data_IF_625259442284
#
_entry.id   IF_625259442284
#
_cell.length_a   1.000
_cell.length_b   1.000
_cell.length_c   1.000
_cell.angle_alpha   90.00
_cell.angle_beta   90.00
_cell.angle_gamma   90.00
#
_symmetry.space_group_name_H-M   'P 1'
#
loop_
_entity.id
_entity.type
_entity.pdbx_description
1 polymer ?
#
# COMPACT_ATOMS: atom_id res chain seq x y z
N UNK A 1 2.85 22.25 -0.72
CA UNK A 1 2.21 21.81 -0.11
C UNK A 1 1.58 20.64 -0.28
N UNK A 2 1.97 20.12 -1.22
CA UNK A 2 1.61 18.20 -1.17
C UNK A 2 2.16 17.25 -0.45
N UNK A 3 3.91 17.38 -0.47
CA UNK A 3 4.41 16.92 0.15
C UNK A 3 4.48 16.88 1.29
N UNK A 4 4.11 17.72 2.47
CA UNK A 4 3.73 17.90 3.94
C UNK A 4 2.56 17.28 4.17
N UNK A 5 1.44 17.50 3.34
CA UNK A 5 0.49 16.95 3.99
C UNK A 5 0.72 15.63 3.72
N UNK A 6 0.58 15.16 2.62
CA UNK A 6 1.51 13.06 2.17
C UNK A 6 1.64 12.51 3.61
N UNK A 7 3.12 13.54 3.89
CA UNK A 7 3.99 12.73 4.78
C UNK A 7 2.95 12.77 6.37
N UNK A 8 2.26 14.26 6.68
CA UNK A 8 1.37 14.27 7.26
C UNK A 8 0.32 13.12 7.85
N UNK A 9 -0.65 12.45 6.55
CA UNK A 9 -1.56 11.88 6.12
C UNK A 9 -1.00 10.55 6.63
N UNK A 10 0.26 10.19 6.41
CA UNK A 10 0.79 8.88 6.62
C UNK A 10 1.22 8.45 7.75
N UNK A 11 1.70 9.51 8.85
CA UNK A 11 2.49 9.33 9.98
C UNK A 11 1.03 9.63 10.63
N UNK A 12 -0.10 10.23 10.52
CA UNK A 12 -1.84 9.85 11.37
C UNK A 12 -2.00 8.77 11.28
N UNK A 13 -1.80 8.30 9.78
CA UNK A 13 -2.63 6.47 9.52
C UNK A 13 -1.42 5.52 10.13
N UNK A 14 -0.31 5.50 10.25
CA UNK A 14 0.83 4.96 11.21
C UNK A 14 0.33 5.00 12.81
N UNK A 15 0.08 6.75 12.96
CA UNK A 15 -0.03 6.59 14.47
C UNK A 15 -1.89 5.99 14.82
N UNK A 16 -2.75 5.77 13.97
CA UNK A 16 -4.16 4.84 14.24
C UNK A 16 -3.81 3.54 14.43
N UNK A 17 -3.17 3.20 13.45
CA UNK A 17 -2.74 1.49 13.35
C UNK A 17 -2.34 1.12 14.66
N UNK A 18 -0.97 1.82 15.19
CA UNK A 18 -0.30 1.62 16.17
C UNK A 18 -1.65 1.64 17.54
N UNK A 19 -2.13 2.50 17.51
CA UNK A 19 -3.51 3.23 18.42
C UNK A 19 -4.51 1.73 18.85
N UNK A 20 -4.82 1.44 17.28
CA UNK A 20 -5.92 0.34 17.49
C UNK A 20 -4.60 -0.98 17.75
N UNK A 21 -3.67 -1.30 17.40
CA UNK A 21 -2.87 -2.58 17.42
C UNK A 21 -3.06 -2.45 19.11
N UNK A 22 -2.49 -1.47 19.72
CA UNK A 22 -2.22 -1.54 21.55
C UNK A 22 -3.84 -1.28 22.31
N UNK A 23 -4.40 -0.97 21.38
CA UNK A 23 -6.40 -1.02 22.16
C UNK A 23 -5.85 0.71 22.74
N UNK A 24 -5.00 1.71 22.42
CA UNK A 24 -5.02 2.42 23.06
C UNK A 24 -6.47 3.98 22.41
N UNK A 25 -6.31 4.84 23.68
CA UNK A 25 -7.49 5.02 23.05
C UNK A 25 -7.24 6.59 22.26
N UNK A 26 -8.23 7.14 21.36
CA UNK A 26 -7.79 8.21 19.91
C UNK A 26 -7.04 8.97 20.24
N UNK A 27 -6.81 9.65 21.67
CA UNK A 27 -6.41 10.68 22.34
C UNK A 27 -4.37 10.68 21.88
N UNK A 28 -3.96 9.59 21.63
CA UNK A 28 -2.71 8.83 21.72
C UNK A 28 -2.46 9.27 20.27
N UNK A 29 -3.12 9.03 19.09
CA UNK A 29 -3.04 8.95 17.66
C UNK A 29 -1.77 10.29 17.72
N UNK A 30 -2.21 11.51 17.66
CA UNK A 30 -1.81 13.04 17.59
C UNK A 30 0.00 12.18 17.78
N UNK A 31 0.37 12.15 19.32
CA UNK A 31 1.43 11.97 19.58
C UNK A 31 2.29 10.91 19.23
N UNK A 32 1.49 10.02 18.93
CA UNK A 32 2.28 8.92 18.38
C UNK A 32 2.61 9.50 16.72
N UNK A 33 1.94 9.50 15.89
CA UNK A 33 1.82 10.48 14.73
C UNK A 33 3.60 11.27 14.83
N UNK A 34 3.58 12.41 15.47
CA UNK A 34 4.38 13.21 16.21
C UNK A 34 5.54 12.19 16.19
N UNK A 35 6.08 11.86 17.21
CA UNK A 35 7.34 10.97 17.34
C UNK A 35 7.60 9.83 16.30
N UNK A 36 6.40 10.00 15.49
CA UNK A 36 7.50 8.85 13.87
C UNK A 36 7.83 9.97 13.14
N UNK A 37 7.05 10.47 13.06
CA UNK A 37 7.50 11.97 12.15
C UNK A 37 8.74 12.17 12.44
N UNK A 38 9.14 12.65 13.71
CA UNK A 38 10.17 13.34 14.12
C UNK A 38 11.19 12.03 14.12
N UNK A 39 11.16 10.66 14.06
CA UNK A 39 11.75 9.88 14.19
C UNK A 39 12.30 9.73 12.88
N UNK A 40 11.64 9.78 11.90
CA UNK A 40 12.23 9.50 10.40
C UNK A 40 12.60 10.43 9.86
N UNK A 41 12.45 11.96 10.53
CA UNK A 41 13.58 12.96 10.00
C UNK A 41 15.08 13.15 10.75
N UNK A 42 14.75 12.74 12.00
CA UNK A 42 16.12 12.17 12.52
C UNK A 42 17.23 11.22 11.61
N UNK A 43 16.66 10.31 10.97
CA UNK A 43 17.07 8.73 10.59
C UNK A 43 17.28 9.90 9.27
N UNK A 44 16.67 10.30 8.70
CA UNK A 44 16.85 11.17 7.04
C UNK A 44 18.15 12.40 7.07
N UNK A 45 18.21 12.77 8.86
CA UNK A 45 19.33 13.55 8.60
C UNK A 45 20.55 12.66 8.88
N UNK A 46 20.69 11.61 9.35
CA UNK A 46 21.55 10.77 9.40
C UNK A 46 22.81 10.70 7.79
N UNK A 47 22.20 10.94 6.75
CA UNK A 47 22.15 10.84 5.43
C UNK A 47 21.35 9.83 4.80
N UNK A 48 21.52 9.70 3.24
CA UNK A 48 20.99 8.64 2.20
C UNK A 48 21.42 7.49 2.42
N UNK A 49 22.47 7.39 3.31
CA UNK A 49 22.64 5.94 3.07
C UNK A 49 21.81 5.52 4.50
N UNK A 50 21.84 5.81 5.45
CA UNK A 50 21.10 5.42 6.82
C UNK A 50 19.34 5.28 6.43
N UNK A 51 18.84 6.30 5.60
CA UNK A 51 17.77 6.34 5.08
C UNK A 51 17.35 5.13 3.97
N UNK A 52 18.33 5.26 3.14
CA UNK A 52 18.56 3.84 1.81
C UNK A 52 17.96 2.42 2.75
N UNK A 53 18.93 1.91 4.08
CA UNK A 53 19.15 1.14 4.75
C UNK A 53 18.03 0.78 5.70
N UNK A 54 17.06 2.08 6.10
CA UNK A 54 16.09 1.90 6.74
C UNK A 54 14.50 1.66 5.96
N UNK A 55 15.09 2.56 4.41
CA UNK A 55 13.87 1.96 3.78
C UNK A 55 13.85 0.49 2.67
N UNK A 56 14.96 -0.36 2.68
CA UNK A 56 15.48 -1.75 2.54
C UNK A 56 15.04 -2.49 3.18
N UNK A 57 14.92 -2.23 4.84
CA UNK A 57 14.92 -3.06 5.82
C UNK A 57 13.15 -3.77 5.98
N UNK A 58 12.26 -2.42 5.45
CA UNK A 58 10.97 -1.52 5.75
C UNK A 58 10.30 -2.41 4.82
N UNK A 59 10.85 -2.70 3.71
CA UNK A 59 10.79 -3.25 2.23
C UNK A 59 10.50 -4.45 2.38
N UNK A 60 11.43 -5.59 2.84
CA UNK A 60 11.44 -6.79 3.17
C UNK A 60 10.16 -7.42 4.51
N UNK A 61 10.29 -5.96 5.37
CA UNK A 61 9.17 -6.65 6.62
C UNK A 61 7.68 -6.41 5.93
N UNK A 62 7.70 -5.46 5.23
CA UNK A 62 6.70 -4.99 4.38
C UNK A 62 6.13 -5.88 3.41
N UNK A 63 6.88 -7.13 2.54
CA UNK A 63 6.70 -7.97 1.77
C UNK A 63 6.06 -9.13 2.10
N UNK A 64 6.26 -9.42 3.68
CA UNK A 64 6.00 -10.55 4.52
C UNK A 64 4.59 -10.95 4.54
N UNK A 65 3.54 -9.93 4.74
CA UNK A 65 1.74 -10.35 5.51
C UNK A 65 1.86 -10.14 3.66
N UNK A 66 1.94 -9.33 2.78
CA UNK A 66 1.31 -10.24 1.43
C UNK A 66 1.77 -11.41 0.64
N UNK A 67 3.02 -12.07 1.33
CA UNK A 67 3.66 -13.16 0.85
C UNK A 67 2.89 -14.48 1.76
N UNK A 68 2.58 -13.98 2.65
CA UNK A 68 1.88 -15.19 3.57
C UNK A 68 0.67 -15.23 2.87
N UNK A 69 -0.09 -14.25 2.84
CA UNK A 69 -1.67 -14.20 2.22
C UNK A 69 -1.58 -14.75 0.91
N UNK A 70 -0.76 -14.34 -0.02
CA UNK A 70 -0.16 -15.39 -1.31
C UNK A 70 -0.37 -16.81 -0.80
N UNK A 71 0.68 -17.31 -0.36
CA UNK A 71 1.08 -18.72 0.08
C UNK A 71 -0.22 -19.41 1.04
N UNK A 72 -0.95 -18.74 1.98
CA UNK A 72 -1.82 -19.72 2.38
C UNK A 72 -2.96 -19.43 1.77
N UNK A 73 -3.34 -18.34 0.64
CA UNK A 73 -4.59 -18.67 -0.09
C UNK A 73 -4.69 -19.64 -1.41
N UNK A 74 -3.20 -20.14 -1.68
CA UNK A 74 -2.82 -21.09 -3.00
C UNK A 74 -2.91 -22.41 -2.38
N UNK A 75 -2.55 -22.33 -0.91
CA UNK A 75 -3.07 -23.54 -0.23
C UNK A 75 -4.57 -24.18 0.29
N UNK A 76 -5.51 -23.03 0.53
CA UNK A 76 -6.51 -22.91 1.22
C UNK A 76 -7.57 -23.10 0.00
N UNK A 77 -7.15 -22.23 -1.00
CA UNK A 77 -7.51 -21.21 -1.97
C UNK A 77 -8.04 -22.70 -3.48
N UNK A 78 -7.64 -23.62 -3.08
CA UNK A 78 -8.02 -24.65 -3.99
C UNK A 78 -9.27 -25.21 -3.72
N UNK A 79 -10.35 -25.11 -3.13
CA UNK A 79 -11.32 -25.81 -2.69
C UNK A 79 -12.54 -25.03 -3.10
N UNK A 80 -12.66 -23.97 -3.09
CA UNK A 80 -13.50 -22.69 -3.23
C UNK A 80 -13.44 -22.64 -4.78
N UNK A 81 -14.08 -23.13 -5.59
CA UNK A 81 -14.68 -22.36 -7.02
C UNK A 81 -14.12 -20.73 -7.44
N UNK A 82 -13.54 -20.69 -8.26
CA UNK A 82 -12.98 -19.28 -8.78
C UNK A 82 -13.62 -18.58 -9.68
N UNK A 83 -15.11 -18.13 -9.00
CA UNK A 83 -15.87 -17.95 -9.98
C UNK A 83 -14.97 -16.60 -10.88
N UNK A 84 -14.12 -16.42 -11.70
CA UNK A 84 -14.15 -15.54 -12.36
C UNK A 84 -14.69 -14.80 -13.67
N UNK A 85 -15.90 -14.08 -13.11
CA UNK A 85 -16.90 -13.31 -13.88
C UNK A 85 -15.99 -12.03 -14.49
N UNK A 86 -15.70 -12.05 -15.49
CA UNK A 86 -15.31 -11.00 -16.31
C UNK A 86 -16.13 -9.39 -16.09
N UNK A 87 -16.86 -9.77 -15.88
CA UNK A 87 -17.79 -8.71 -15.93
C UNK A 87 -17.95 -8.14 -14.77
N UNK A 88 -18.60 -6.63 -14.54
CA UNK A 88 -18.54 -6.41 -13.18
C UNK A 88 -20.12 -6.82 -12.79
N UNK A 89 -20.10 -7.98 -11.60
CA UNK A 89 -21.37 -8.36 -11.15
C UNK A 89 -21.77 -7.19 -9.97
N UNK A 90 -22.78 -6.15 -10.41
CA UNK A 90 -23.39 -5.06 -9.46
C UNK A 90 -22.87 -5.34 -8.37
N UNK A 91 -21.56 -4.36 -8.14
CA UNK A 91 -20.78 -3.57 -6.93
C UNK A 91 -22.24 -2.91 -6.14
N UNK A 92 -22.52 -3.79 -5.34
CA UNK A 92 -23.60 -2.79 -4.60
C UNK A 92 -24.35 -2.17 -5.37
N UNK A 93 -25.59 -2.21 -4.90
CA UNK A 93 -26.78 -1.58 -5.32
C UNK A 93 -27.11 -0.45 -5.55
N UNK A 94 -26.37 0.78 -5.63
CA UNK A 94 -26.02 1.87 -5.46
C UNK A 94 -24.93 2.42 -6.62
N UNK A 95 -24.05 1.99 -6.99
CA UNK A 95 -23.18 2.78 -7.19
C UNK A 95 -22.83 2.62 -9.36
N UNK A 96 -23.19 3.22 -9.85
CA UNK A 96 -22.79 2.97 -11.18
C UNK A 96 -21.69 2.91 -11.77
N UNK A 97 -22.01 2.06 -12.72
CA UNK A 97 -20.42 1.60 -13.65
C UNK A 97 -19.28 2.65 -13.48
N UNK A 98 -19.74 3.51 -13.72
CA UNK A 98 -19.05 5.13 -14.25
C UNK A 98 -18.15 5.39 -12.64
N UNK A 99 -19.09 5.46 -12.28
CA UNK A 99 -18.58 5.86 -10.55
C UNK A 99 -17.90 4.50 -10.07
N UNK A 100 -17.84 3.46 -9.96
CA UNK A 100 -17.09 2.48 -9.99
C UNK A 100 -15.72 2.28 -10.23
N UNK A 101 -15.75 2.84 -11.48
CA UNK A 101 -14.26 2.99 -12.28
C UNK A 101 -13.88 3.79 -11.93
N UNK A 102 -14.63 4.92 -12.07
CA UNK A 102 -13.68 6.37 -11.24
C UNK A 102 -13.17 6.03 -9.97
N UNK A 103 -13.58 5.72 -8.97
CA UNK A 103 -13.38 5.29 -7.67
C UNK A 103 -11.85 4.49 -7.57
N UNK A 104 -12.08 3.02 -8.52
CA UNK A 104 -11.37 1.69 -9.01
C UNK A 104 -9.64 2.50 -9.33
N UNK A 105 -9.83 3.71 -10.21
CA UNK A 105 -8.86 4.38 -10.58
C UNK A 105 -8.33 5.31 -10.09
N UNK A 106 -8.89 6.04 -9.17
CA UNK A 106 -8.33 6.84 -8.41
C UNK A 106 -7.49 6.03 -7.13
N UNK A 107 -8.38 5.10 -6.77
CA UNK A 107 -7.55 4.72 -5.36
C UNK A 107 -5.94 3.45 -6.51
N UNK A 108 -6.19 3.35 -7.74
CA UNK A 108 -4.65 2.49 -8.31
C UNK A 108 -4.26 4.24 -8.43
N UNK A 109 -3.96 5.18 -8.66
CA UNK A 109 -3.42 6.24 -9.13
C UNK A 109 -2.24 6.33 -7.17
N UNK A 110 -3.17 6.52 -6.35
CA UNK A 110 -2.76 6.41 -4.84
C UNK A 110 -1.51 5.36 -4.83
N UNK A 111 -2.27 3.86 -5.03
CA UNK A 111 -1.48 3.09 -5.11
C UNK A 111 0.07 3.32 -5.88
N UNK A 112 0.06 4.19 -6.63
CA UNK A 112 1.06 3.68 -7.76
C UNK A 112 1.75 5.49 -7.60
N UNK A 113 1.52 6.07 -6.99
CA UNK A 113 2.15 7.62 -6.74
C UNK A 113 3.76 7.26 -6.11
N UNK A 114 4.05 6.33 -5.71
CA UNK A 114 5.41 6.69 -4.83
C UNK A 114 6.54 6.52 -6.05
N UNK A 115 6.18 6.65 -7.50
CA UNK A 115 7.53 6.41 -8.68
C UNK A 115 8.04 7.96 -8.93
N UNK A 116 7.33 8.90 -8.82
CA UNK A 116 7.97 10.22 -8.46
C UNK A 116 9.08 10.72 -7.50
N UNK A 117 8.95 10.11 -6.37
CA UNK A 117 10.21 10.45 -5.39
C UNK A 117 11.73 9.70 -6.22
N UNK A 118 11.16 8.93 -6.82
CA UNK A 118 12.41 8.14 -7.25
C UNK A 118 13.37 9.44 -7.96
N UNK A 119 12.76 10.40 -8.55
CA UNK A 119 13.56 11.43 -9.29
C UNK A 119 14.75 12.55 -8.00
N UNK A 120 13.84 12.20 -6.65
CA UNK A 120 15.16 13.09 -5.76
C UNK A 120 16.35 12.05 -5.49
N UNK A 121 16.01 10.76 -5.99
CA UNK A 121 17.87 10.55 -5.73
C UNK A 121 18.44 10.42 -6.99
N UNK A 122 18.04 10.97 -7.89
CA UNK A 122 19.00 10.70 -9.17
C UNK A 122 20.24 11.55 -8.47
N UNK A 123 20.14 13.01 -8.12
CA UNK A 123 21.86 13.17 -7.77
C UNK A 123 22.68 12.94 -7.50
N UNK A 124 22.32 11.34 -6.58
CA UNK A 124 23.31 10.35 -5.55
C UNK A 124 23.77 9.60 -7.05
N UNK A 125 22.79 9.41 -7.54
CA UNK A 125 23.04 8.37 -9.19
C UNK A 125 24.58 8.24 -9.39
N UNK A 126 25.27 6.77 -9.63
CA UNK A 126 26.23 7.15 -10.84
C UNK A 126 25.94 7.51 -11.92
N UNK A 127 25.49 6.84 -12.84
CA UNK A 127 24.67 7.55 -14.02
C UNK A 127 23.40 7.63 -14.08
N UNK A 128 22.72 8.55 -13.95
CA UNK A 128 21.33 8.75 -13.81
C UNK A 128 20.07 8.27 -14.78
N UNK A 129 21.04 8.41 -16.33
CA UNK A 129 20.14 9.01 -17.32
C UNK A 129 19.88 7.65 -17.57
N UNK A 130 20.79 6.85 -17.01
CA UNK A 130 20.42 4.97 -17.70
C UNK A 130 20.36 4.18 -16.41
N UNK A 131 20.02 4.70 -15.04
CA UNK A 131 19.58 3.67 -14.23
C UNK A 131 18.36 4.70 -13.49
N UNK A 132 17.85 5.21 -13.49
CA UNK A 132 16.41 5.57 -13.09
C UNK A 132 15.76 5.51 -14.18
N UNK A 133 15.43 5.36 -15.27
CA UNK A 133 14.39 4.91 -16.32
C UNK A 133 14.12 3.41 -16.09
N UNK A 134 15.56 2.51 -15.73
CA UNK A 134 15.33 1.24 -15.56
C UNK A 134 15.03 0.63 -14.20
N UNK A 135 15.92 1.59 -13.19
CA UNK A 135 14.71 1.25 -12.13
C UNK A 135 13.93 1.20 -11.90
N UNK A 136 12.77 2.24 -12.03
CA UNK A 136 11.38 2.91 -12.31
C UNK A 136 10.83 1.51 -12.97
N UNK A 137 11.42 1.42 -14.21
CA UNK A 137 10.41 0.40 -15.07
C UNK A 137 10.36 -1.07 -14.38
N UNK A 138 11.73 -1.33 -13.93
CA UNK A 138 11.88 -2.33 -13.60
C UNK A 138 11.00 -2.80 -11.61
N UNK A 139 11.11 -1.11 -10.91
CA UNK A 139 9.86 -1.49 -10.11
C UNK A 139 8.92 -1.17 -10.10
N UNK A 140 8.58 -0.71 -11.39
CA UNK A 140 6.72 -0.60 -11.71
C UNK A 140 6.39 -2.01 -12.11
N UNK A 141 7.46 -2.38 -12.78
CA UNK A 141 6.62 -4.00 -13.41
C UNK A 141 6.50 -4.76 -11.95
N UNK A 142 7.70 -4.89 -11.44
CA UNK A 142 7.57 -6.10 -9.73
C UNK A 142 6.49 -5.75 -8.95
N UNK A 143 5.75 -4.09 -9.22
CA UNK A 143 4.89 -4.03 -7.91
C UNK A 143 3.35 -4.16 -8.47
N UNK A 144 3.63 -4.24 -10.29
CA UNK A 144 2.28 -4.42 -10.40
C UNK A 144 2.23 -6.22 -10.77
N UNK A 145 3.04 -6.76 -10.62
CA UNK A 145 3.48 -8.48 -10.85
C UNK A 145 2.68 -8.64 -9.19
N UNK A 146 3.11 -8.11 -8.42
CA UNK A 146 2.65 -8.53 -6.53
C UNK A 146 1.45 -8.30 -6.64
N UNK A 147 1.15 -6.66 -6.93
CA UNK A 147 -0.43 -6.55 -6.88
C UNK A 147 -1.14 -7.49 -7.49
N UNK A 148 -1.24 -7.71 -8.89
CA UNK A 148 -1.49 -8.60 -9.36
C UNK A 148 -2.19 -10.22 -8.70
N UNK A 149 -0.79 -10.80 -8.45
CA UNK A 149 -0.95 -11.81 -7.48
C UNK A 149 -1.59 -11.83 -6.18
N UNK A 150 -1.64 -10.86 -5.56
CA UNK A 150 -2.11 -10.90 -4.18
C UNK A 150 -3.61 -10.35 -4.51
N UNK A 151 -4.24 -9.42 -5.67
CA UNK A 151 -5.82 -9.04 -5.58
C UNK A 151 -6.04 -10.90 -6.13
N UNK A 152 -5.84 -11.08 -7.13
CA UNK A 152 -5.91 -12.54 -7.69
C UNK A 152 -6.47 -13.81 -6.48
N UNK A 153 -5.06 -13.85 -5.40
CA UNK A 153 -5.39 -14.54 -4.06
C UNK A 153 -6.90 -14.12 -3.32
N UNK A 154 -6.99 -12.75 -2.93
CA UNK A 154 -7.91 -12.28 -2.62
C UNK A 154 -9.24 -12.47 -2.94
N UNK A 155 -9.29 -12.43 -4.15
CA UNK A 155 -10.77 -12.81 -5.47
C UNK A 155 -10.88 -14.11 -5.06
N UNK A 156 -9.72 -14.99 -4.84
CA UNK A 156 -10.01 -16.56 -4.27
C UNK A 156 -10.42 -16.84 -3.21
N UNK A 157 -10.34 -15.81 -2.07
CA UNK A 157 -10.63 -16.28 -0.79
C UNK A 157 -11.46 -15.66 -0.46
N UNK A 158 -12.05 -14.45 -1.04
CA UNK A 158 -13.21 -13.59 -0.81
C UNK A 158 -13.94 -13.42 -1.36
N UNK A 159 -15.54 -14.15 -1.39
CA UNK A 159 -16.12 -14.28 -2.52
C UNK A 159 -16.69 -12.70 -2.30
N UNK A 160 -16.47 -11.20 -4.07
CA UNK A 160 -17.42 -10.30 -3.22
C UNK A 160 -18.11 -10.10 -2.52
N UNK A 161 -19.16 -10.98 -2.73
CA UNK A 161 -19.71 -10.37 -1.19
C UNK A 161 -19.35 -9.95 0.14
N UNK A 162 -18.43 -11.34 0.82
CA UNK A 162 -17.58 -11.35 1.79
C UNK A 162 -16.54 -9.86 1.54
N UNK A 163 -16.14 -9.55 0.75
CA UNK A 163 -14.84 -8.79 0.70
C UNK A 163 -15.62 -7.30 0.97
N UNK A 164 -16.75 -6.64 0.99
CA UNK A 164 -17.32 -5.58 1.02
C UNK A 164 -17.72 -5.09 2.61
N UNK A 165 -17.98 -6.60 3.10
CA UNK A 165 -18.54 -6.20 4.61
C UNK A 165 -16.91 -6.48 5.70
N UNK A 166 -15.98 -7.68 5.03
CA UNK A 166 -14.58 -7.55 5.47
C UNK A 166 -13.50 -6.35 5.36
N UNK A 167 -13.83 -5.31 4.47
CA UNK A 167 -12.84 -4.31 4.22
C UNK A 167 -13.41 -2.77 4.58
N UNK A 168 -14.99 -2.78 4.51
CA UNK A 168 -15.72 -1.68 5.08
C UNK A 168 -15.98 -1.43 6.19
N UNK A 169 -16.16 -2.80 7.09
CA UNK A 169 -16.43 -2.75 8.76
C UNK A 169 -15.55 -2.62 9.23
N UNK A 170 -14.03 -2.81 9.02
CA UNK A 170 -13.11 -2.40 9.98
C UNK A 170 -12.61 -0.26 9.34
N UNK A 171 -13.29 0.05 8.75
CA UNK A 171 -13.16 1.45 8.33
C UNK A 171 -14.09 2.69 9.13
N UNK A 172 -15.08 1.71 9.85
CA UNK A 172 -16.09 2.38 10.29
C UNK A 172 -15.06 3.44 11.61
N UNK A 173 -14.52 4.68 11.26
CA UNK A 173 -14.37 5.90 11.90
C UNK A 173 -14.71 6.37 11.82
#
# INVERSE_FOLDING_TARGET
IYFPANVTALAIIFGTQVANLFGLGNSTIVPIAIVCAITVTLINFMGAKAAGMLQSITLVIKLIPPALIVVVGLIHGGSSGVNFSLFPIQAGHHIGFWTGLGQGLLATMFAYDGWIHVGNIAGEMKNPSKDLPKAISIGIGLIMVVYLIVNAVFLMLLPLAGAHNAVIGNLNV
#
